data_IF_132724340728
#
_entry.id   IF_132724340728
#
_cell.length_a   1.000
_cell.length_b   1.000
_cell.length_c   1.000
_cell.angle_alpha   90.00
_cell.angle_beta   90.00
_cell.angle_gamma   90.00
#
_symmetry.space_group_name_H-M   'P 1'
#
loop_
_entity.id
_entity.type
_entity.pdbx_description
1 polymer ?
#
# COMPACT_ATOMS: atom_id res chain seq x y z
N UNK A 1 -2.33 -52.97 -11.42
CA UNK A 1 -1.61 -51.94 -11.25
C UNK A 1 -1.71 -50.99 -9.67
N UNK A 2 -1.07 -51.11 -9.04
CA UNK A 2 -1.65 -51.26 -7.49
C UNK A 2 -0.70 -49.30 -7.23
N UNK A 3 -1.74 -48.36 -7.30
CA UNK A 3 -1.51 -46.91 -6.75
C UNK A 3 -0.57 -47.29 -5.34
N UNK A 4 1.35 -46.42 -5.75
CA UNK A 4 2.21 -46.18 -4.63
C UNK A 4 1.28 -44.95 -3.92
N UNK A 5 0.74 -45.29 -2.85
CA UNK A 5 0.35 -44.06 -1.83
C UNK A 5 1.68 -42.80 -1.28
N UNK A 6 2.04 -41.98 -2.06
CA UNK A 6 3.25 -41.48 -1.71
C UNK A 6 3.17 -41.27 -0.25
N UNK A 7 4.19 -41.06 0.75
CA UNK A 7 4.20 -40.88 2.02
C UNK A 7 4.36 -39.17 2.18
N UNK A 8 3.11 -38.83 3.34
CA UNK A 8 3.23 -37.61 3.42
C UNK A 8 4.36 -37.29 4.26
N UNK A 9 4.86 -36.14 4.42
CA UNK A 9 6.10 -35.75 4.53
C UNK A 9 5.46 -35.03 5.80
N UNK A 10 5.08 -35.90 7.00
CA UNK A 10 4.77 -35.29 8.52
C UNK A 10 5.38 -34.21 9.36
N UNK A 11 6.60 -33.78 8.51
CA UNK A 11 7.49 -33.08 9.85
C UNK A 11 7.29 -31.65 8.64
N UNK A 12 6.24 -30.35 9.15
CA UNK A 12 6.56 -28.75 8.36
C UNK A 12 8.28 -28.93 8.54
N UNK A 13 8.64 -28.04 7.46
CA UNK A 13 9.96 -27.58 7.58
C UNK A 13 10.12 -26.50 8.74
N UNK A 14 11.55 -26.69 9.57
CA UNK A 14 11.43 -26.25 10.47
C UNK A 14 11.82 -25.10 10.27
N UNK A 15 11.03 -24.27 11.14
CA UNK A 15 10.90 -22.74 10.84
C UNK A 15 12.26 -22.16 11.47
N UNK A 16 13.04 -21.52 10.05
CA UNK A 16 14.46 -20.76 10.78
C UNK A 16 13.54 -19.81 10.83
N UNK A 17 13.90 -19.08 12.27
CA UNK A 17 13.46 -17.58 12.20
C UNK A 17 13.52 -16.71 11.40
N UNK A 18 12.57 -15.85 10.34
CA UNK A 18 13.07 -15.11 10.19
C UNK A 18 13.90 -13.85 10.06
N UNK A 19 15.23 -14.28 9.22
CA UNK A 19 16.29 -12.84 9.61
C UNK A 19 15.77 -11.47 8.83
N UNK A 20 16.26 -10.79 9.65
CA UNK A 20 16.25 -9.35 9.17
C UNK A 20 16.16 -9.02 7.90
N UNK A 21 16.30 -9.54 7.29
CA UNK A 21 17.29 -9.22 5.80
C UNK A 21 16.18 -8.76 4.33
N UNK A 22 14.82 -8.90 5.03
CA UNK A 22 13.96 -8.87 4.17
C UNK A 22 13.26 -7.64 4.32
N UNK A 23 13.59 -6.46 4.78
CA UNK A 23 13.56 -5.60 5.48
C UNK A 23 14.40 -4.48 4.68
N UNK A 24 15.66 -5.11 4.65
CA UNK A 24 16.65 -4.21 3.63
C UNK A 24 16.30 -4.21 2.05
N UNK A 25 15.74 -5.32 1.78
CA UNK A 25 15.50 -5.39 0.11
C UNK A 25 14.47 -4.59 0.17
N UNK A 26 13.72 -3.84 0.93
CA UNK A 26 12.99 -3.44 0.45
C UNK A 26 12.58 -1.64 0.56
N UNK A 27 13.53 -1.04 1.35
CA UNK A 27 14.25 0.07 1.32
C UNK A 27 14.28 0.90 -0.12
N UNK A 28 14.94 0.63 -0.82
CA UNK A 28 15.00 1.09 -2.10
C UNK A 28 13.35 1.67 -2.68
N UNK A 29 12.91 0.23 -2.67
CA UNK A 29 11.48 0.32 -3.82
C UNK A 29 10.49 1.33 -2.50
N UNK A 30 10.40 1.75 -1.24
CA UNK A 30 9.89 2.69 -0.46
C UNK A 30 10.45 3.92 -0.41
N UNK A 31 11.52 4.03 -0.59
CA UNK A 31 12.27 5.40 -1.02
C UNK A 31 11.51 5.78 -2.43
N UNK A 32 11.94 4.85 -3.83
CA UNK A 32 11.10 5.29 -4.40
C UNK A 32 9.68 5.31 -4.87
N UNK A 33 8.74 5.03 -4.46
CA UNK A 33 7.55 5.10 -3.96
C UNK A 33 7.16 6.31 -3.23
N UNK A 34 7.42 6.78 -2.14
CA UNK A 34 7.29 7.65 -1.59
C UNK A 34 7.72 9.53 -2.21
N UNK A 35 9.10 9.03 -3.13
CA UNK A 35 9.87 10.17 -3.91
C UNK A 35 8.44 10.44 -5.22
N UNK A 36 8.14 9.53 -5.64
CA UNK A 36 7.53 9.38 -6.72
C UNK A 36 5.68 9.89 -6.10
N UNK A 37 5.36 9.91 -4.79
CA UNK A 37 4.14 10.55 -4.18
C UNK A 37 4.25 11.83 -3.89
N UNK A 38 5.66 12.63 -3.23
CA UNK A 38 6.29 13.68 -3.24
C UNK A 38 6.01 14.88 -4.36
N UNK A 39 6.40 14.31 -5.06
CA UNK A 39 6.75 15.32 -6.57
C UNK A 39 5.20 14.97 -7.37
N UNK A 40 4.59 14.09 -7.47
CA UNK A 40 3.25 13.94 -7.77
C UNK A 40 2.27 14.94 -7.00
N UNK A 41 2.73 14.97 -5.29
CA UNK A 41 2.20 15.69 -4.51
C UNK A 41 2.43 17.23 -4.79
N UNK A 42 3.29 17.56 -4.93
CA UNK A 42 3.63 18.90 -5.43
C UNK A 42 2.39 19.56 -6.63
N UNK A 43 2.25 18.64 -8.02
CA UNK A 43 1.40 19.09 -8.57
C UNK A 43 0.02 19.18 -8.13
N UNK A 44 -0.30 17.63 -7.07
CA UNK A 44 -1.96 17.64 -6.62
C UNK A 44 -2.07 18.51 -5.58
N UNK A 45 -1.16 19.26 -5.03
CA UNK A 45 -1.17 20.66 -3.78
C UNK A 45 -1.49 21.98 -4.91
N UNK A 46 -0.83 22.02 -6.13
CA UNK A 46 -0.93 23.30 -6.87
C UNK A 46 -2.97 22.90 -7.54
N UNK A 47 -3.23 22.41 -8.02
CA UNK A 47 -4.36 21.85 -8.76
C UNK A 47 -5.45 21.92 -7.61
N UNK A 48 -5.43 21.21 -6.63
CA UNK A 48 -6.17 21.64 -5.29
C UNK A 48 -6.16 22.86 -4.68
N UNK A 49 -5.17 23.97 -4.54
CA UNK A 49 -5.25 25.33 -4.34
C UNK A 49 -5.72 26.19 -5.05
N UNK A 50 -5.72 25.53 -6.61
CA UNK A 50 -6.63 26.09 -7.62
C UNK A 50 -8.19 26.13 -7.49
N UNK A 51 -8.47 24.88 -7.14
CA UNK A 51 -9.73 24.09 -6.78
C UNK A 51 -10.70 24.19 -5.32
N UNK A 52 -9.94 24.82 -4.69
CA UNK A 52 -10.34 25.77 -3.33
C UNK A 52 -10.61 27.15 -3.60
N UNK A 53 -10.02 27.77 -4.50
CA UNK A 53 -10.42 29.14 -4.61
C UNK A 53 -11.52 29.38 -5.78
N UNK A 54 -11.46 28.41 -6.66
CA UNK A 54 -13.01 28.70 -7.62
C UNK A 54 -14.14 28.08 -6.88
N UNK A 55 -14.08 27.20 -5.77
CA UNK A 55 -15.18 26.49 -4.87
C UNK A 55 -15.48 27.71 -4.34
N UNK A 56 -14.31 28.23 -3.44
CA UNK A 56 -15.04 29.10 -2.83
C UNK A 56 -15.66 30.73 -2.84
N UNK A 57 -14.78 30.68 -4.22
CA UNK A 57 -15.24 32.15 -5.39
C UNK A 57 -17.08 31.53 -5.46
N UNK A 58 -17.11 30.73 -6.04
CA UNK A 58 -18.74 30.11 -6.29
C UNK A 58 -19.40 29.19 -5.50
N UNK A 59 -18.85 29.26 -4.03
CA UNK A 59 -19.92 28.33 -3.35
C UNK A 59 -19.66 28.86 -1.92
N UNK A 60 -18.37 29.64 -1.64
CA UNK A 60 -18.34 30.20 0.10
C UNK A 60 -17.89 28.99 0.49
N UNK A 61 -18.62 29.22 1.90
CA UNK A 61 -18.26 28.02 2.92
C UNK A 61 -18.48 26.51 2.45
N UNK A 62 -19.50 26.30 1.91
CA UNK A 62 -19.83 24.82 1.58
C UNK A 62 -19.35 24.41 0.25
N UNK A 63 -18.12 25.24 -0.23
CA UNK A 63 -17.13 25.00 -1.69
C UNK A 63 -16.11 24.74 -0.78
N UNK A 64 -15.75 25.22 0.37
CA UNK A 64 -14.38 25.13 1.53
C UNK A 64 -14.72 23.80 1.71
N UNK A 65 -15.21 23.39 2.46
CA UNK A 65 -16.14 21.77 2.75
C UNK A 65 -15.71 20.85 1.95
N UNK A 66 -16.29 20.84 0.93
CA UNK A 66 -16.13 19.64 -0.33
C UNK A 66 -14.98 20.03 -0.66
N UNK A 67 -14.23 20.62 -0.88
CA UNK A 67 -12.48 20.62 -1.66
C UNK A 67 -11.90 19.70 -0.12
N UNK A 68 -12.33 19.02 0.54
CA UNK A 68 -11.33 17.97 1.36
C UNK A 68 -12.21 16.53 1.07
N UNK A 69 -13.41 16.33 0.54
CA UNK A 69 -13.65 14.97 -0.22
C UNK A 69 -12.82 15.03 -1.33
N UNK A 70 -12.69 15.76 -2.12
CA UNK A 70 -12.21 16.47 -3.43
C UNK A 70 -10.70 15.58 -3.33
N UNK A 71 -9.87 16.23 -2.50
CA UNK A 71 -8.95 16.39 -1.92
C UNK A 71 -8.53 15.19 -1.53
N UNK A 72 -8.66 14.36 -0.90
CA UNK A 72 -9.22 12.82 -0.38
C UNK A 72 -8.71 11.91 -1.49
N UNK A 73 -9.93 12.01 -2.66
CA UNK A 73 -10.40 11.74 -3.69
C UNK A 73 -9.36 11.29 -4.68
N UNK A 74 -8.47 12.76 -4.67
CA UNK A 74 -7.15 12.47 -5.41
C UNK A 74 -5.96 12.14 -5.10
N UNK A 75 -5.28 11.98 -3.90
CA UNK A 75 -4.97 11.60 -2.98
C UNK A 75 -4.96 10.11 -2.76
N UNK A 76 -5.92 9.67 -3.00
CA UNK A 76 -6.33 7.90 -2.93
C UNK A 76 -6.49 7.32 -4.29
N UNK A 77 -6.63 8.54 -5.58
CA UNK A 77 -6.20 7.65 -6.78
C UNK A 77 -4.72 7.53 -7.20
N UNK A 78 -4.14 8.96 -6.68
CA UNK A 78 -2.76 8.59 -6.81
C UNK A 78 -1.91 7.57 -6.09
N UNK A 79 -1.98 7.46 -4.74
CA UNK A 79 -1.89 5.93 -4.18
C UNK A 79 -2.17 4.96 -4.14
N UNK A 80 -3.59 4.61 -5.20
CA UNK A 80 -3.69 3.33 -6.05
C UNK A 80 -2.75 2.67 -7.14
N UNK A 81 -2.75 4.14 -7.96
CA UNK A 81 -2.32 3.51 -8.98
C UNK A 81 -0.72 3.66 -8.96
N UNK A 82 0.00 4.20 -7.93
CA UNK A 82 1.59 4.01 -7.43
C UNK A 82 1.47 2.57 -6.95
N UNK A 83 1.26 2.15 -6.39
CA UNK A 83 0.77 1.38 -5.69
C UNK A 83 0.60 -0.08 -6.49
N UNK A 84 -0.21 -0.31 -6.95
CA UNK A 84 -0.23 -1.10 -8.41
C UNK A 84 0.77 -0.73 -9.15
N UNK A 85 1.50 -0.11 -9.73
CA UNK A 85 2.62 -0.16 -10.40
C UNK A 85 4.07 -0.23 -9.91
N UNK A 86 4.04 0.25 -8.61
CA UNK A 86 5.46 -0.02 -7.89
C UNK A 86 5.32 -1.43 -7.16
N UNK A 87 4.29 -1.85 -6.82
CA UNK A 87 4.08 -2.95 -5.72
C UNK A 87 3.34 -3.93 -6.24
N UNK A 88 2.35 -3.65 -7.60
CA UNK A 88 1.60 -4.66 -8.05
C UNK A 88 0.52 -5.14 -7.22
N UNK A 89 0.07 -4.55 -6.04
CA UNK A 89 -1.08 -4.81 -4.81
C UNK A 89 -2.26 -3.91 -5.69
N UNK A 90 -3.02 -5.27 -5.68
CA UNK A 90 -4.37 -4.44 -6.55
C UNK A 90 -5.62 -4.03 -5.44
N UNK A 91 -5.67 -3.06 -5.45
CA UNK A 91 -6.80 -2.14 -4.36
C UNK A 91 -8.08 -2.33 -5.48
N UNK A 92 -9.28 -2.06 -4.87
CA UNK A 92 -10.21 -1.74 -5.19
C UNK A 92 -10.19 -0.67 -5.43
N UNK A 93 -11.18 -0.07 -6.88
CA UNK A 93 -11.39 1.15 -7.44
C UNK A 93 -12.44 1.84 -7.27
N UNK A 94 -13.01 0.75 -6.42
CA UNK A 94 -14.89 1.62 -6.19
C UNK A 94 -14.58 3.03 -5.26
N UNK A 95 -15.24 4.05 -5.40
CA UNK A 95 -15.22 5.04 -5.44
C UNK A 95 -15.11 5.79 -3.65
N UNK A 96 -16.04 4.86 -2.93
CA UNK A 96 -15.69 4.35 -1.65
C UNK A 96 -14.28 3.94 -1.11
N UNK A 97 -14.17 3.18 -1.38
CA UNK A 97 -12.42 2.74 -1.09
C UNK A 97 -11.73 3.50 -1.12
N UNK A 98 -11.67 3.98 -2.60
CA UNK A 98 -10.29 5.33 -3.17
C UNK A 98 -10.73 6.66 -1.91
N UNK A 99 -11.89 6.34 -1.64
CA UNK A 99 -12.18 8.20 -0.65
C UNK A 99 -11.72 7.41 0.76
N UNK A 100 -11.73 6.61 0.96
CA UNK A 100 -11.63 6.11 2.46
C UNK A 100 -10.17 6.29 2.68
N UNK A 101 -9.33 5.67 1.51
CA UNK A 101 -7.73 5.43 1.72
C UNK A 101 -7.13 6.74 1.64
N UNK A 102 -7.84 7.68 0.26
CA UNK A 102 -7.61 9.03 0.35
C UNK A 102 -7.34 9.68 1.76
N UNK A 103 -8.63 9.67 2.51
CA UNK A 103 -9.13 10.37 3.61
C UNK A 103 -8.00 9.45 5.20
N UNK A 104 -7.59 8.58 5.37
CA UNK A 104 -6.51 8.44 6.03
C UNK A 104 -5.56 8.91 6.12
N UNK A 105 -4.96 8.48 4.01
CA UNK A 105 -4.06 9.31 4.06
C UNK A 105 -3.41 10.76 4.41
N UNK A 106 -5.08 11.23 3.96
CA UNK A 106 -4.89 12.82 4.07
C UNK A 106 -4.58 13.32 5.66
N UNK A 107 -5.46 12.37 6.54
CA UNK A 107 -5.15 12.62 7.53
C UNK A 107 -3.80 12.23 8.67
N UNK A 108 -3.13 11.42 7.97
CA UNK A 108 -2.00 11.13 8.00
C UNK A 108 -1.30 12.16 7.80
N UNK A 109 -1.21 12.87 6.71
CA UNK A 109 -0.55 13.83 5.77
C UNK A 109 -0.75 15.57 6.70
N UNK A 110 -2.24 15.29 7.17
CA UNK A 110 -2.16 16.42 7.77
C UNK A 110 -1.50 16.09 9.41
N UNK A 111 -1.13 15.37 9.74
CA UNK A 111 -0.47 14.96 11.22
C UNK A 111 0.62 15.34 11.31
N UNK A 112 1.46 14.64 10.34
CA UNK A 112 2.60 14.34 10.13
C UNK A 112 2.89 16.12 9.54
N UNK A 113 2.13 16.62 8.64
CA UNK A 113 2.69 18.09 8.64
C UNK A 113 2.84 18.77 10.08
N UNK A 114 1.78 18.83 10.58
CA UNK A 114 1.64 19.52 12.08
C UNK A 114 2.81 18.92 12.76
N UNK A 115 3.32 18.14 12.62
CA UNK A 115 4.61 17.57 13.66
C UNK A 115 5.71 17.77 13.05
N UNK A 116 5.49 17.98 11.54
CA UNK A 116 6.84 18.88 11.43
C UNK A 116 7.48 20.10 11.34
N UNK A 117 5.79 21.13 11.84
CA UNK A 117 6.24 22.67 11.56
C UNK A 117 7.86 23.09 13.17
N UNK A 118 7.61 22.42 13.68
CA UNK A 118 9.36 22.71 14.95
C UNK A 118 10.19 22.80 14.38
N UNK A 119 10.12 21.99 13.15
CA UNK A 119 11.40 21.13 12.82
C UNK A 119 12.21 22.54 11.18
N UNK A 120 11.02 23.39 11.18
CA UNK A 120 10.91 24.04 10.35
C UNK A 120 11.95 25.37 10.40
N UNK A 121 12.77 25.50 11.53
CA UNK A 121 13.35 26.34 12.33
C UNK A 121 14.85 26.23 12.05
N UNK A 122 15.25 24.71 11.57
CA UNK A 122 16.51 24.35 12.01
C UNK A 122 17.54 24.89 10.13
N UNK A 123 16.84 25.22 9.34
CA UNK A 123 17.59 26.12 8.17
C UNK A 123 17.39 25.23 7.33
N UNK A 124 17.49 25.92 5.84
CA UNK A 124 16.70 25.39 4.67
C UNK A 124 17.82 24.17 4.33
N UNK A 125 18.78 23.85 4.63
CA UNK A 125 20.04 22.56 4.51
C UNK A 125 19.22 21.25 5.04
N UNK A 126 18.76 21.69 6.28
CA UNK A 126 18.23 20.30 6.97
C UNK A 126 16.70 20.40 6.47
N UNK A 127 16.13 21.27 6.58
CA UNK A 127 14.44 21.05 5.72
C UNK A 127 14.81 20.08 4.78
N UNK A 128 15.36 20.72 3.25
CA UNK A 128 16.41 19.73 2.03
C UNK A 128 16.09 18.11 2.54
N UNK A 129 16.83 18.20 3.80
CA UNK A 129 17.74 16.58 3.92
C UNK A 129 16.53 16.13 4.31
N UNK A 130 15.41 16.19 5.02
CA UNK A 130 14.29 15.58 5.32
C UNK A 130 13.55 15.57 4.46
N UNK A 131 13.41 16.56 3.65
CA UNK A 131 11.86 16.82 2.51
C UNK A 131 12.66 15.39 1.27
N UNK A 132 13.76 15.18 1.12
CA UNK A 132 14.05 14.50 -0.02
C UNK A 132 14.55 13.37 0.48
N UNK A 133 15.23 12.86 1.61
CA UNK A 133 15.55 11.64 2.13
C UNK A 133 14.72 11.09 3.21
N UNK A 134 14.33 11.67 4.11
CA UNK A 134 13.75 10.84 5.65
C UNK A 134 12.44 10.51 4.93
N UNK A 135 11.41 11.70 4.32
CA UNK A 135 10.32 12.04 4.50
C UNK A 135 10.24 11.01 3.50
N UNK A 136 10.76 10.60 2.21
CA UNK A 136 10.33 9.76 0.67
C UNK A 136 10.20 8.38 1.45
N UNK A 137 11.25 8.13 2.66
CA UNK A 137 10.83 6.69 3.13
C UNK A 137 9.94 6.09 3.43
N UNK A 138 9.64 7.45 4.56
CA UNK A 138 8.50 7.53 5.66
C UNK A 138 6.97 7.66 5.07
N UNK A 139 6.64 8.33 3.53
CA UNK A 139 5.58 8.37 3.08
C UNK A 139 5.35 6.90 2.06
N UNK A 140 6.54 5.96 1.78
CA UNK A 140 6.57 4.96 0.79
C UNK A 140 5.88 3.81 2.03
N UNK A 141 6.24 4.15 3.15
CA UNK A 141 6.19 2.98 4.18
C UNK A 141 4.81 2.87 4.76
N UNK A 142 4.38 4.30 4.93
CA UNK A 142 2.96 4.11 5.12
C UNK A 142 1.75 4.13 3.55
N UNK A 143 1.91 4.93 3.26
CA UNK A 143 1.35 4.77 1.53
C UNK A 143 1.04 3.25 1.54
N UNK A 144 1.94 2.44 1.10
CA UNK A 144 2.31 1.28 1.24
C UNK A 144 1.24 0.30 2.22
N UNK A 145 1.14 0.60 3.64
CA UNK A 145 0.71 -0.07 4.55
C UNK A 145 -0.70 0.46 4.71
N UNK A 146 -1.36 1.63 4.22
CA UNK A 146 -2.76 1.69 3.62
C UNK A 146 -3.05 1.13 3.06
N UNK A 147 -2.35 0.67 1.62
CA UNK A 147 -2.67 -0.31 0.58
C UNK A 147 -3.03 -1.21 0.65
N UNK A 148 -2.37 -2.40 1.50
CA UNK A 148 -2.14 -3.47 2.38
C UNK A 148 -3.27 -3.65 2.81
N UNK A 149 -3.97 -2.81 3.52
CA UNK A 149 -5.32 -3.30 4.79
C UNK A 149 -6.61 -3.18 4.02
N UNK A 150 -6.64 -2.20 2.55
CA UNK A 150 -7.45 -2.49 1.47
C UNK A 150 -7.46 -4.05 0.65
N UNK A 151 -6.21 -4.50 0.49
CA UNK A 151 -5.99 -5.52 -0.31
C UNK A 151 -7.23 -6.82 0.54
N UNK A 152 -6.63 -6.66 1.65
CA UNK A 152 -7.06 -7.39 2.72
C UNK A 152 -9.04 -7.41 2.70
N UNK A 153 -9.52 -6.49 2.55
CA UNK A 153 -10.82 -6.34 2.53
C UNK A 153 -11.50 -6.65 0.93
N UNK A 154 -10.67 -6.88 -0.12
CA UNK A 154 -11.04 -7.37 -1.16
C UNK A 154 -11.04 -8.89 -0.44
N UNK A 155 -10.07 -9.84 -0.13
CA UNK A 155 -10.32 -11.12 0.41
C UNK A 155 -11.41 -11.39 0.95
N UNK A 156 -11.74 -10.82 2.19
CA UNK A 156 -13.20 -11.16 3.02
C UNK A 156 -14.23 -10.78 2.31
N UNK A 157 -14.84 -9.42 1.44
CA UNK A 157 -15.74 -9.51 0.61
C UNK A 157 -16.49 -10.43 -0.11
N UNK A 158 -14.98 -10.98 -0.75
CA UNK A 158 -14.78 -11.99 -1.89
C UNK A 158 -15.04 -13.26 -1.58
N UNK A 159 -14.52 -13.71 -0.73
CA UNK A 159 -14.77 -14.54 0.29
C UNK A 159 -16.23 -15.25 0.19
N UNK A 160 -17.27 -14.17 0.58
CA UNK A 160 -18.34 -14.64 0.63
C UNK A 160 -19.28 -15.19 -0.76
N UNK A 161 -18.20 -15.02 -1.83
CA UNK A 161 -18.94 -15.34 -3.25
C UNK A 161 -17.83 -16.03 -3.93
N UNK A 162 -16.60 -16.85 -3.18
CA UNK A 162 -15.30 -16.92 -4.23
C UNK A 162 -15.94 -18.27 -4.58
N UNK A 163 -15.76 -19.02 -5.87
CA UNK A 163 -15.90 -19.67 -6.05
C UNK A 163 -14.82 -20.93 -5.80
N UNK A 164 -14.90 -22.15 -5.97
CA UNK A 164 -14.41 -23.23 -4.84
C UNK A 164 -12.85 -22.90 -5.52
N UNK A 165 -12.31 -22.47 -5.96
CA UNK A 165 -10.86 -22.10 -6.49
C UNK A 165 -9.49 -21.56 -5.66
N UNK A 166 -9.98 -20.76 -4.86
CA UNK A 166 -9.11 -19.99 -3.48
C UNK A 166 -8.71 -20.84 -2.15
N UNK A 167 -7.71 -21.13 -2.31
CA UNK A 167 -7.17 -21.35 -1.21
C UNK A 167 -6.41 -20.19 0.05
N UNK A 168 -6.98 -19.53 1.43
CA UNK A 168 -6.00 -18.83 1.88
C UNK A 168 -4.83 -19.77 2.49
N UNK A 169 -3.39 -19.40 2.65
CA UNK A 169 -2.66 -19.58 2.52
C UNK A 169 -1.62 -18.86 3.38
N UNK A 170 -0.75 -19.03 4.65
CA UNK A 170 -0.09 -18.38 5.13
C UNK A 170 1.26 -18.41 4.75
N UNK A 171 1.86 -17.00 4.49
CA UNK A 171 3.01 -17.00 3.90
C UNK A 171 4.16 -17.57 5.12
N UNK A 172 4.93 -18.59 4.80
CA UNK A 172 5.83 -19.27 5.57
C UNK A 172 6.83 -18.60 6.12
N UNK A 173 7.58 -17.17 5.38
CA UNK A 173 7.89 -16.11 5.59
C UNK A 173 7.95 -15.09 7.05
N UNK A 174 6.35 -14.19 6.41
CA UNK A 174 6.04 -13.33 7.63
C UNK A 174 4.50 -13.73 7.86
N UNK A 175 3.90 -15.12 7.87
CA UNK A 175 3.04 -15.41 8.86
C UNK A 175 2.01 -14.69 8.53
N UNK A 176 1.71 -13.80 7.77
CA UNK A 176 0.16 -13.10 7.21
C UNK A 176 -0.39 -14.17 6.00
N UNK A 177 -2.01 -14.05 6.30
CA UNK A 177 -2.49 -14.81 5.49
C UNK A 177 -2.76 -14.49 4.11
N UNK A 178 -3.00 -14.63 3.10
CA UNK A 178 -3.63 -14.18 2.23
C UNK A 178 -3.99 -15.08 1.49
N UNK A 179 -5.23 -14.54 0.99
CA UNK A 179 -5.91 -15.66 -0.35
C UNK A 179 -5.44 -15.43 -1.70
N UNK A 180 -4.75 -16.79 -1.95
CA UNK A 180 -4.06 -16.79 -3.10
C UNK A 180 -4.78 -16.92 -4.76
N UNK A 181 -4.78 -16.46 -5.50
CA UNK A 181 -5.64 -17.16 -6.88
C UNK A 181 -4.50 -18.47 -7.52
N UNK A 182 -4.95 -19.37 -7.83
CA UNK A 182 -3.93 -20.58 -8.39
C UNK A 182 -4.00 -19.98 -9.45
N UNK A 183 -4.47 -18.90 -10.23
CA UNK A 183 -4.03 -18.20 -11.64
C UNK A 183 -2.89 -17.21 -11.41
N UNK A 184 -2.58 -16.75 -9.86
CA UNK A 184 -1.23 -15.82 -9.86
C UNK A 184 0.26 -16.84 -9.84
N UNK A 185 -0.11 -17.52 -9.55
CA UNK A 185 0.99 -18.47 -9.43
C UNK A 185 1.59 -18.67 -10.71
N UNK A 186 3.36 -18.44 -10.39
CA UNK A 186 4.24 -18.67 -11.58
C UNK A 186 4.39 -19.74 -12.26
N UNK A 187 4.79 -20.57 -12.80
CA UNK A 187 5.35 -21.37 -13.83
C UNK A 187 5.99 -22.58 -13.43
N UNK A 188 6.84 -21.90 -12.01
CA UNK A 188 7.96 -22.75 -11.42
C UNK A 188 6.64 -23.39 -10.17
N UNK A 189 5.18 -22.57 -9.97
CA UNK A 189 4.50 -23.33 -8.84
C UNK A 189 4.21 -22.62 -7.37
N UNK A 190 5.49 -21.24 -7.72
CA UNK A 190 5.77 -20.20 -6.49
C UNK A 190 4.58 -19.08 -6.40
N UNK A 191 4.48 -18.58 -5.58
CA UNK A 191 3.45 -17.23 -5.25
C UNK A 191 4.39 -16.14 -4.23
N UNK A 192 4.72 -14.82 -4.89
CA UNK A 192 4.84 -13.81 -4.33
C UNK A 192 4.06 -13.33 -2.62
N UNK A 193 4.64 -13.45 -1.63
CA UNK A 193 3.79 -12.36 -0.90
C UNK A 193 3.79 -11.20 -0.39
N UNK A 194 2.48 -11.14 -0.65
CA UNK A 194 2.22 -9.36 -0.69
C UNK A 194 2.64 -8.42 0.27
N UNK A 195 3.24 -9.08 1.62
CA UNK A 195 3.70 -8.20 2.67
C UNK A 195 5.22 -8.01 3.12
N UNK A 196 5.52 -9.27 2.55
CA UNK A 196 7.36 -9.51 2.60
C UNK A 196 8.25 -9.41 1.12
N UNK A 197 7.30 -9.95 -0.36
CA UNK A 197 7.56 -9.91 -1.17
C UNK A 197 8.36 -11.15 -1.90
N UNK A 198 8.91 -11.94 -0.81
CA UNK A 198 9.71 -13.49 -0.85
C UNK A 198 8.23 -14.22 -1.90
N UNK A 199 9.02 -15.41 -2.38
CA UNK A 199 8.20 -16.40 -3.00
C UNK A 199 8.35 -17.70 -2.34
N UNK A 200 7.30 -18.52 -2.27
CA UNK A 200 7.05 -19.16 -1.97
C UNK A 200 6.13 -20.42 -2.41
N UNK A 201 6.48 -21.65 -2.34
CA UNK A 201 5.63 -23.09 -3.05
C UNK A 201 4.54 -22.76 -1.75
N UNK A 202 3.37 -23.15 -3.22
CA UNK A 202 1.95 -23.75 -2.52
C UNK A 202 1.81 -24.67 -2.37
N UNK A 203 1.29 -25.83 -1.32
CA UNK A 203 1.19 -26.89 -1.45
C UNK A 203 -0.47 -26.88 -1.96
N UNK A 204 0.12 -28.19 -3.19
CA UNK A 204 -0.85 -28.75 -4.03
C UNK A 204 -2.36 -28.68 -3.17
#
# INVERSE_FOLDING_TARGET
>A
MNAEEQPWVDTPPKYEPYESGALELSLPWLYVHGLFFSLIGIGVSFLWGFMVIVLAVLGGFIGLILSFPLLALMIGSVNLRLVDTIWRIKCQSHWVSVLIQGGLLFLFLLIMGFALIPLTGFGIVFSVFLDFVVLPIFYGYVFRSVALQFEDSMTKSEIGRVPSNHKSWKCPFCQRSYAYRITSRAEDGTVACLNCTRRFLLPV
#
